data_IF_552334436106
#
_entry.id   IF_552334436106
#
_cell.length_a   1.000
_cell.length_b   1.000
_cell.length_c   1.000
_cell.angle_alpha   90.00
_cell.angle_beta   90.00
_cell.angle_gamma   90.00
#
_symmetry.space_group_name_H-M   'P 1'
#
loop_
_entity.id
_entity.type
_entity.pdbx_description
1 polymer ?
#
# COMPACT_ATOMS: atom_id res chain seq x y z
N UNK A 1 22.71 -3.01 -16.12
CA UNK A 1 21.73 -3.53 -17.12
C UNK A 1 20.59 -2.47 -16.97
N UNK A 2 19.92 -2.20 -15.95
CA UNK A 2 18.72 -0.82 -15.66
C UNK A 2 19.20 0.22 -16.31
N UNK A 3 20.38 0.78 -16.18
CA UNK A 3 20.66 1.77 -16.46
C UNK A 3 20.49 1.82 -18.25
N UNK A 4 20.32 0.91 -19.12
CA UNK A 4 20.01 0.60 -20.68
C UNK A 4 18.79 0.31 -20.70
N UNK A 5 18.20 0.09 -20.18
CA UNK A 5 16.68 -0.39 -20.26
C UNK A 5 15.98 0.66 -20.04
N UNK A 6 15.91 0.83 -18.83
CA UNK A 6 14.90 1.59 -18.16
C UNK A 6 14.59 2.65 -19.12
N UNK A 7 15.41 3.82 -19.11
CA UNK A 7 15.90 4.64 -19.98
C UNK A 7 14.72 4.58 -21.38
N UNK A 8 15.12 3.43 -21.93
CA UNK A 8 14.85 3.55 -23.41
C UNK A 8 13.08 2.94 -23.40
N UNK A 9 12.83 2.10 -22.00
CA UNK A 9 11.14 2.35 -21.66
C UNK A 9 10.54 3.35 -21.40
N UNK A 10 10.94 3.91 -20.05
CA UNK A 10 10.30 5.29 -20.09
C UNK A 10 9.65 5.80 -21.20
N UNK A 11 10.96 5.94 -21.90
CA UNK A 11 10.69 6.72 -23.30
C UNK A 11 9.60 6.10 -24.09
N UNK A 12 9.83 4.67 -23.89
CA UNK A 12 8.34 4.24 -25.11
C UNK A 12 6.76 4.35 -24.25
N UNK A 13 7.13 4.80 -23.14
CA UNK A 13 6.19 4.38 -22.33
C UNK A 13 5.36 5.91 -22.53
N UNK A 14 6.09 6.83 -22.82
CA UNK A 14 5.86 8.51 -22.20
C UNK A 14 5.38 8.38 -23.81
N UNK A 15 5.14 7.73 -24.79
CA UNK A 15 4.88 8.27 -25.98
C UNK A 15 3.12 7.82 -26.38
N UNK A 16 3.04 6.97 -24.86
CA UNK A 16 1.72 6.48 -24.58
C UNK A 16 0.74 7.28 -23.61
N UNK A 17 1.51 7.65 -22.64
CA UNK A 17 0.98 8.25 -21.36
C UNK A 17 2.19 9.04 -20.43
N UNK A 18 1.42 10.21 -20.01
CA UNK A 18 2.96 10.85 -18.73
C UNK A 18 2.78 10.38 -17.94
N UNK A 19 3.75 10.44 -17.64
CA UNK A 19 4.60 9.87 -16.16
C UNK A 19 4.70 10.06 -15.26
N UNK A 20 4.22 9.56 -14.18
CA UNK A 20 4.90 10.12 -12.34
C UNK A 20 5.25 9.32 -11.50
N UNK A 21 6.24 9.19 -11.00
CA UNK A 21 6.86 8.22 -10.66
C UNK A 21 6.56 9.32 -8.70
N UNK A 22 5.93 8.20 -7.64
CA UNK A 22 6.11 8.51 -6.61
C UNK A 22 7.34 7.41 -6.01
N UNK A 23 8.30 7.88 -5.61
CA UNK A 23 9.51 6.73 -5.06
C UNK A 23 9.88 6.28 -3.72
N UNK A 24 9.55 4.66 -4.25
CA UNK A 24 9.50 4.00 -2.63
C UNK A 24 10.63 3.39 -2.24
N UNK A 25 11.30 2.64 -1.52
CA UNK A 25 12.50 2.85 -0.75
C UNK A 25 13.64 2.19 -1.78
N UNK A 26 13.42 1.62 -2.69
CA UNK A 26 14.06 0.64 -3.69
C UNK A 26 14.26 1.65 -4.88
N UNK A 27 13.58 2.69 -4.63
CA UNK A 27 14.03 3.24 -6.37
C UNK A 27 15.25 4.48 -6.40
N UNK A 28 16.28 3.99 -5.42
CA UNK A 28 17.72 4.26 -5.42
C UNK A 28 18.06 5.18 -6.43
N UNK A 29 18.55 6.12 -6.73
CA UNK A 29 18.82 6.88 -8.19
C UNK A 29 17.88 7.00 -9.49
N UNK A 30 16.57 7.21 -8.90
CA UNK A 30 15.91 6.74 -10.26
C UNK A 30 16.38 8.12 -11.01
N UNK A 31 16.07 8.85 -10.91
CA UNK A 31 16.65 10.53 -11.24
C UNK A 31 17.23 10.19 -12.43
N UNK A 32 17.89 9.29 -12.46
CA UNK A 32 19.01 9.46 -13.40
C UNK A 32 19.18 8.06 -14.01
N UNK A 33 17.27 7.87 -13.99
CA UNK A 33 17.57 6.45 -14.84
C UNK A 33 16.41 6.29 -15.65
N UNK A 34 15.83 7.59 -15.35
CA UNK A 34 14.20 7.96 -15.92
C UNK A 34 14.73 9.32 -17.01
N UNK A 35 14.01 9.24 -18.05
CA UNK A 35 13.65 10.62 -19.22
C UNK A 35 13.19 11.74 -18.32
N UNK A 36 13.54 13.18 -19.27
CA UNK A 36 13.32 14.40 -18.28
C UNK A 36 12.16 14.70 -18.45
N UNK A 37 11.15 14.18 -18.96
CA UNK A 37 10.64 14.17 -19.43
C UNK A 37 9.34 13.51 -17.71
N UNK A 38 9.83 12.66 -17.13
CA UNK A 38 9.00 11.63 -16.27
C UNK A 38 9.36 13.19 -14.80
N UNK A 39 8.11 12.90 -14.67
CA UNK A 39 7.79 14.10 -13.14
C UNK A 39 8.49 13.34 -11.60
N UNK A 40 9.12 12.89 -11.54
CA UNK A 40 9.35 12.49 -9.83
C UNK A 40 9.07 13.17 -8.83
N UNK A 41 8.25 12.54 -7.83
CA UNK A 41 7.74 13.17 -6.61
C UNK A 41 8.79 13.17 -5.51
N UNK A 42 8.22 13.89 -4.32
CA UNK A 42 8.86 13.48 -2.94
C UNK A 42 8.44 12.41 -2.45
N UNK A 43 9.10 11.13 -1.45
CA UNK A 43 8.54 10.00 -1.25
C UNK A 43 7.30 9.81 -0.46
N UNK A 44 7.31 11.16 0.15
CA UNK A 44 6.50 11.71 1.38
C UNK A 44 4.83 11.70 0.63
N UNK A 45 4.81 11.54 -0.44
CA UNK A 45 3.51 11.54 -1.45
C UNK A 45 2.80 12.87 -1.80
N UNK A 46 2.24 12.56 -2.88
CA UNK A 46 0.87 13.77 -3.46
C UNK A 46 -0.46 13.91 -3.39
N UNK A 47 -1.01 14.43 -3.25
CA UNK A 47 -2.42 14.47 -3.36
C UNK A 47 -2.84 15.10 -5.12
N UNK A 48 -3.97 14.59 -5.43
CA UNK A 48 -4.36 14.31 -6.41
C UNK A 48 -5.97 14.49 -6.12
N UNK A 49 -6.84 14.63 -7.20
CA UNK A 49 -8.20 14.79 -7.38
C UNK A 49 -8.66 16.05 -6.31
N UNK A 50 -8.28 17.25 -6.62
CA UNK A 50 -8.54 18.38 -5.73
C UNK A 50 -8.22 18.56 -4.38
N UNK A 51 -7.47 17.43 -3.97
CA UNK A 51 -6.29 17.23 -2.74
C UNK A 51 -7.55 16.06 -2.32
N UNK A 52 -8.43 15.62 -2.86
CA UNK A 52 -8.82 14.27 -2.07
C UNK A 52 -8.73 13.09 -1.78
N UNK A 53 -7.92 12.73 -2.82
CA UNK A 53 -6.80 11.57 -2.77
C UNK A 53 -5.57 11.70 -2.22
N UNK A 54 -4.70 11.07 -1.36
CA UNK A 54 -3.17 11.22 -0.95
C UNK A 54 -2.83 10.04 -1.83
N UNK A 55 -1.77 10.27 -2.78
CA UNK A 55 -0.99 8.98 -3.42
C UNK A 55 0.34 8.81 -2.16
N UNK A 56 0.66 7.66 -2.06
CA UNK A 56 2.04 7.74 -1.12
C UNK A 56 2.80 6.13 -1.61
N UNK A 57 3.98 6.22 -1.60
CA UNK A 57 4.32 4.48 -1.52
C UNK A 57 3.92 3.52 0.21
N UNK A 58 4.64 3.96 0.75
CA UNK A 58 4.14 3.50 1.84
C UNK A 58 5.57 3.22 3.27
N UNK A 59 6.34 3.74 2.89
CA UNK A 59 7.79 3.62 3.21
C UNK A 59 8.15 4.85 4.19
N UNK A 60 7.43 5.71 4.04
CA UNK A 60 7.55 7.12 5.18
C UNK A 60 6.58 7.26 5.89
N UNK A 61 6.52 7.99 6.74
CA UNK A 61 5.41 9.04 7.11
C UNK A 61 4.93 10.04 5.65
N UNK A 62 3.73 9.80 5.83
CA UNK A 62 3.20 11.34 4.85
C UNK A 62 3.33 12.40 4.61
N UNK A 63 3.56 13.34 3.18
CA UNK A 63 3.36 14.84 3.94
C UNK A 63 2.36 15.32 4.36
N UNK A 64 2.40 16.16 5.68
CA UNK A 64 1.00 16.63 6.01
C UNK A 64 -0.04 17.48 5.05
N UNK A 65 0.04 17.41 3.63
CA UNK A 65 -1.28 17.99 2.92
C UNK A 65 -2.00 16.47 2.62
N UNK A 66 -1.06 15.25 2.64
CA UNK A 66 -2.40 14.01 2.41
C UNK A 66 -3.00 13.66 3.33
N UNK A 67 -2.62 14.04 4.91
CA UNK A 67 -3.63 13.86 6.16
C UNK A 67 -4.82 15.03 5.73
N UNK A 68 -5.20 15.60 5.52
CA UNK A 68 -6.21 16.40 4.64
C UNK A 68 -6.63 15.88 3.44
N UNK A 69 -6.45 14.44 2.71
CA UNK A 69 -7.22 14.07 1.41
C UNK A 69 -8.48 13.32 2.33
N UNK A 70 -9.30 12.98 1.93
CA UNK A 70 -10.74 11.61 2.29
C UNK A 70 -9.60 10.26 2.33
N UNK A 71 -9.03 9.93 1.69
CA UNK A 71 -8.40 8.57 1.52
C UNK A 71 -7.19 8.10 0.85
N UNK A 72 -6.28 7.90 1.30
CA UNK A 72 -4.82 7.72 1.22
C UNK A 72 -4.29 6.11 0.59
N UNK A 73 -4.12 6.46 -0.73
CA UNK A 73 -3.60 4.84 -1.44
C UNK A 73 -2.19 5.19 -1.02
N UNK A 74 -1.60 3.52 -0.56
CA UNK A 74 -0.54 3.26 -0.55
C UNK A 74 -0.11 1.91 -1.04
N UNK A 75 0.93 1.66 -1.46
CA UNK A 75 1.66 0.33 -1.90
C UNK A 75 2.11 -0.06 -0.77
N UNK A 76 3.93 -0.61 -1.03
CA UNK A 76 4.79 -0.84 -0.38
C UNK A 76 4.70 -2.66 0.18
N UNK A 77 3.36 -2.54 1.37
CA UNK A 77 3.37 -3.43 1.88
C UNK A 77 3.02 -4.72 1.02
N UNK A 78 2.41 -4.96 -0.41
CA UNK A 78 2.37 -5.97 -0.97
C UNK A 78 0.99 -6.64 -0.33
N UNK A 79 -0.05 -6.07 0.37
CA UNK A 79 -0.76 -6.92 0.78
C UNK A 79 -1.05 -8.19 -0.49
N UNK A 80 -1.45 -9.56 0.10
CA UNK A 80 -2.43 -10.78 -0.31
C UNK A 80 -2.76 -11.79 1.22
N UNK A 81 -3.76 -12.64 0.78
CA UNK A 81 -4.19 -13.26 1.25
C UNK A 81 -4.33 -14.58 1.30
N UNK A 82 -3.95 -15.28 2.28
CA UNK A 82 -3.25 -16.91 2.04
C UNK A 82 -4.98 -17.41 2.51
N UNK A 83 -4.98 -18.51 1.63
CA UNK A 83 -6.48 -19.44 2.14
C UNK A 83 -5.30 -21.00 2.32
N UNK A 84 -6.24 -21.68 3.42
CA UNK A 84 -5.17 -22.97 3.32
C UNK A 84 -7.01 -23.97 3.45
N UNK A 85 -6.79 -25.30 3.13
CA UNK A 85 -7.84 -26.77 3.03
C UNK A 85 -6.82 -26.80 3.93
N UNK A 86 -8.13 -28.23 4.74
CA UNK A 86 -7.87 -29.00 5.66
C UNK A 86 -6.65 -30.16 5.54
N UNK A 87 -6.11 -30.11 4.29
CA UNK A 87 -5.39 -31.17 4.02
C UNK A 87 -3.60 -30.05 4.41
N UNK A 88 -3.91 -28.85 4.58
CA UNK A 88 -3.07 -27.93 4.77
C UNK A 88 -2.32 -27.47 3.47
N UNK A 89 -3.00 -27.22 2.53
CA UNK A 89 -2.39 -26.95 1.21
C UNK A 89 -3.02 -25.70 1.30
N UNK A 90 -1.78 -24.46 0.71
CA UNK A 90 -1.95 -23.00 0.56
C UNK A 90 -1.90 -22.60 -0.46
N UNK A 91 -2.79 -21.48 -0.88
CA UNK A 91 -3.17 -20.64 -2.06
C UNK A 91 -3.28 -19.11 -1.66
N UNK A 92 -2.61 -18.18 -2.28
CA UNK A 92 -2.21 -16.48 -1.86
C UNK A 92 -2.51 -16.26 -3.21
N UNK A 93 -3.69 -14.81 -2.94
CA UNK A 93 -4.30 -13.82 -3.91
C UNK A 93 -3.68 -12.74 -3.30
N UNK A 94 -3.70 -12.05 -4.43
CA UNK A 94 -3.03 -10.65 -4.21
C UNK A 94 -4.31 -9.71 -3.45
N UNK A 95 -4.78 -8.92 -2.98
CA UNK A 95 -5.95 -8.46 -2.13
C UNK A 95 -5.32 -6.58 -2.18
N UNK A 96 -6.53 -6.29 -1.96
CA UNK A 96 -7.08 -4.91 -1.69
C UNK A 96 -6.93 -4.87 0.23
N UNK A 97 -6.15 -3.79 0.99
CA UNK A 97 -6.83 -3.61 1.58
C UNK A 97 -7.23 -2.23 2.27
N UNK A 98 -8.36 -2.23 2.67
CA UNK A 98 -9.43 -1.10 3.28
C UNK A 98 -9.63 -0.86 4.74
N UNK A 99 -8.81 0.28 4.81
CA UNK A 99 -8.75 0.52 6.30
C UNK A 99 -9.20 1.99 6.86
N UNK A 100 -9.30 1.89 8.68
CA UNK A 100 -9.12 3.39 8.60
C UNK A 100 -8.37 3.83 9.53
N UNK A 101 -7.49 5.03 9.34
CA UNK A 101 -6.15 5.48 10.00
C UNK A 101 -6.98 5.66 11.71
N UNK A 102 -6.03 5.52 12.58
CA UNK A 102 -5.87 6.43 13.92
C UNK A 102 -5.28 7.50 14.03
N UNK A 103 -5.10 8.53 14.18
CA UNK A 103 -4.53 9.50 13.97
C UNK A 103 -4.17 9.83 15.66
N UNK A 104 -4.79 9.21 16.30
CA UNK A 104 -3.94 9.45 18.17
C UNK A 104 -2.58 8.74 17.69
N UNK A 105 -2.41 7.65 16.78
CA UNK A 105 -1.09 7.39 16.61
C UNK A 105 -0.03 7.66 15.72
N UNK A 106 -0.15 9.19 15.61
CA UNK A 106 0.66 9.88 14.42
C UNK A 106 1.67 10.38 15.73
N UNK A 107 2.92 10.69 15.06
CA UNK A 107 3.77 11.78 15.87
C UNK A 107 2.89 13.02 15.92
N UNK A 108 3.20 13.77 17.04
CA UNK A 108 2.58 14.93 17.70
C UNK A 108 2.76 16.10 16.18
N UNK A 109 4.20 16.03 15.60
CA UNK A 109 3.96 16.93 14.48
C UNK A 109 2.74 17.26 13.29
N UNK A 110 2.74 15.41 12.75
CA UNK A 110 1.73 15.76 11.98
C UNK A 110 0.16 15.12 12.79
N UNK A 111 0.10 15.02 13.61
CA UNK A 111 -1.34 14.63 14.36
C UNK A 111 -2.35 16.08 14.26
N UNK A 112 -1.48 17.49 14.55
CA UNK A 112 -1.64 19.02 14.18
C UNK A 112 -2.23 19.41 12.78
N UNK A 113 -1.74 18.54 11.57
CA UNK A 113 -2.01 19.01 10.90
C UNK A 113 -3.25 17.98 10.08
N UNK A 114 -3.84 17.13 10.81
CA UNK A 114 -4.80 16.20 10.49
C UNK A 114 -6.52 16.72 10.96
N UNK A 115 -6.80 17.31 9.75
CA UNK A 115 -7.82 17.89 9.20
C UNK A 115 -9.12 17.10 8.96
N UNK A 116 -10.22 17.22 9.76
CA UNK A 116 -11.58 16.43 9.12
C UNK A 116 -11.75 15.27 9.90
N UNK A 117 -12.98 14.29 9.36
CA UNK A 117 -12.97 12.82 9.95
C UNK A 117 -13.72 12.07 8.90
N UNK A 118 -13.20 10.79 9.11
CA UNK A 118 -12.94 9.48 8.20
C UNK A 118 -11.73 9.37 6.90
N UNK A 119 -10.53 9.77 7.71
CA UNK A 119 -9.24 8.88 7.10
C UNK A 119 -9.37 7.44 6.63
N UNK A 120 -9.81 7.34 4.97
CA UNK A 120 -9.57 6.03 4.97
C UNK A 120 -8.21 5.79 4.38
N UNK A 121 -7.78 4.72 4.27
CA UNK A 121 -6.13 4.16 4.19
C UNK A 121 -6.41 2.75 3.00
N UNK A 122 -6.45 2.69 1.61
CA UNK A 122 -6.31 1.83 0.75
C UNK A 122 -5.04 1.44 0.36
N UNK A 123 -4.54 -0.02 0.78
CA UNK A 123 -3.41 -0.76 1.07
C UNK A 123 -3.56 -1.34 -0.71
N UNK A 124 -2.78 -0.82 -1.63
CA UNK A 124 -3.31 -1.73 -2.91
C UNK A 124 -2.19 -2.56 -3.20
N UNK A 125 -2.02 -3.72 -3.46
CA UNK A 125 -1.65 -5.05 -3.98
C UNK A 125 -0.48 -4.40 -4.93
N UNK A 126 -0.03 -5.85 -4.90
CA UNK A 126 2.08 -5.13 -5.55
C UNK A 126 1.02 -5.35 -7.47
N UNK A 127 1.50 -4.95 -8.35
CA UNK A 127 0.90 -4.85 -9.96
C UNK A 127 1.35 -6.66 -10.45
N UNK A 128 2.90 -6.58 -9.90
CA UNK A 128 3.71 -7.30 -10.88
C UNK A 128 3.85 -8.43 -9.83
N UNK A 129 3.29 -9.52 -10.99
CA UNK A 129 2.76 -11.10 -10.21
C UNK A 129 3.87 -11.98 -9.98
N UNK A 130 5.84 -11.57 -10.17
CA UNK A 130 6.65 -12.30 -9.36
C UNK A 130 7.35 -11.63 -8.51
N UNK A 131 6.33 -10.48 -7.75
CA UNK A 131 7.21 -10.13 -6.68
C UNK A 131 5.87 -10.77 -5.63
N UNK A 132 6.31 -11.45 -4.51
CA UNK A 132 5.42 -12.24 -3.09
C UNK A 132 4.79 -10.68 -2.87
N UNK A 133 4.29 -11.38 -1.71
CA UNK A 133 3.54 -10.60 -0.75
C UNK A 133 3.84 -11.25 0.71
N UNK A 134 2.51 -10.09 1.38
CA UNK A 134 2.51 -10.23 3.17
C UNK A 134 1.08 -11.09 2.93
N UNK A 135 1.28 -12.41 3.84
CA UNK A 135 -0.59 -12.47 3.87
C UNK A 135 -0.93 -11.83 5.37
N UNK A 136 -1.88 -11.21 4.80
CA UNK A 136 -2.28 -10.46 6.10
C UNK A 136 -3.10 -10.34 7.20
N UNK A 137 -3.79 -11.56 7.06
CA UNK A 137 -4.27 -12.65 8.13
C UNK A 137 -3.73 -13.24 8.80
N UNK A 138 -2.70 -14.28 8.08
CA UNK A 138 -1.40 -14.69 9.14
C UNK A 138 -0.38 -13.60 9.56
N UNK A 139 -0.85 -12.32 9.48
CA UNK A 139 0.71 -11.32 9.66
C UNK A 139 1.24 -10.54 9.05
N UNK A 140 2.02 -9.22 8.74
CA UNK A 140 2.73 -8.70 7.97
C UNK A 140 4.02 -9.00 9.39
N UNK A 141 5.48 -9.48 8.56
CA UNK A 141 6.57 -8.94 9.47
C UNK A 141 6.89 -7.50 9.66
N UNK A 142 7.51 -7.45 10.66
CA UNK A 142 7.37 -6.25 11.52
C UNK A 142 8.40 -5.21 10.41
N UNK A 143 9.47 -5.85 9.70
CA UNK A 143 10.70 -5.41 8.68
C UNK A 143 10.24 -4.92 7.96
N UNK A 144 9.04 -5.15 7.57
CA UNK A 144 8.18 -5.21 5.71
C UNK A 144 7.12 -3.85 5.86
N UNK A 145 6.82 -3.30 7.35
CA UNK A 145 6.05 -2.77 7.65
C UNK A 145 6.74 -0.88 7.23
N UNK A 146 5.63 -0.74 6.54
CA UNK A 146 6.15 0.91 6.61
C UNK A 146 5.85 2.13 7.79
N UNK A 147 6.11 3.07 8.13
CA UNK A 147 5.58 3.98 9.90
C UNK A 147 4.38 3.74 9.96
N UNK A 148 3.20 3.95 9.10
CA UNK A 148 2.29 4.14 9.66
C UNK A 148 1.57 3.10 10.49
N UNK A 149 1.73 2.03 9.80
CA UNK A 149 1.61 0.23 10.26
C UNK A 149 2.63 -0.18 11.52
N UNK A 150 3.80 0.15 11.66
CA UNK A 150 4.47 0.10 12.93
C UNK A 150 3.88 1.08 14.12
N UNK A 151 3.28 2.15 14.28
CA UNK A 151 2.90 2.44 15.10
C UNK A 151 1.53 2.60 15.47
N UNK A 152 1.06 1.23 14.77
CA UNK A 152 -0.54 0.88 14.85
C UNK A 152 -1.31 1.93 14.18
N UNK A 153 -1.33 3.30 13.79
CA UNK A 153 -1.81 3.96 13.35
C UNK A 153 -3.14 3.56 12.01
N UNK A 154 -3.35 2.16 11.82
CA UNK A 154 -3.94 1.60 10.81
C UNK A 154 -4.71 0.40 11.73
N UNK A 155 -6.07 0.41 11.59
CA UNK A 155 -7.13 -0.29 12.55
C UNK A 155 -7.49 -1.48 11.49
N UNK A 156 -6.26 -2.49 11.61
CA UNK A 156 -6.03 -3.52 10.46
C UNK A 156 -7.32 -4.97 11.13
N UNK A 157 -7.62 -4.74 11.99
CA UNK A 157 -8.17 -5.65 12.73
C UNK A 157 -9.60 -5.65 11.66
N UNK A 158 -10.42 -4.10 12.00
CA UNK A 158 -11.59 -4.10 10.98
C UNK A 158 -11.38 -3.91 9.92
N UNK A 159 -10.43 -3.89 9.09
CA UNK A 159 -10.08 -3.89 7.72
C UNK A 159 -10.58 -4.64 6.74
N UNK A 160 -10.83 -4.17 6.00
CA UNK A 160 -11.87 -4.85 4.54
C UNK A 160 -11.19 -5.33 3.56
N UNK A 161 -11.48 -6.44 3.13
CA UNK A 161 -10.34 -7.23 2.11
C UNK A 161 -11.30 -7.52 1.10
N UNK A 162 -10.98 -7.16 0.00
CA UNK A 162 -11.28 -7.02 -1.70
C UNK A 162 -10.05 -7.99 -2.41
N UNK A 163 -10.70 -8.92 -3.10
CA UNK A 163 -10.22 -9.33 -4.53
C UNK A 163 -9.94 -8.41 -5.18
N UNK A 164 -8.72 -8.72 -6.59
CA UNK A 164 -9.11 -8.01 -7.68
C UNK A 164 -9.96 -7.83 -8.32
N UNK A 165 -11.04 -9.20 -8.36
CA UNK A 165 -12.32 -8.65 -9.18
C UNK A 165 -13.23 -8.12 -8.24
N UNK A 166 -13.16 -7.31 -7.50
CA UNK A 166 -13.94 -6.76 -6.54
C UNK A 166 -14.56 -7.56 -5.24
N UNK A 167 -14.47 -8.87 -5.33
CA UNK A 167 -14.73 -9.78 -4.50
C UNK A 167 -14.73 -9.22 -3.18
N UNK A 168 -15.79 -8.65 -2.44
CA UNK A 168 -15.58 -8.57 -1.05
C UNK A 168 -15.27 -9.90 -0.09
N UNK A 169 -14.52 -9.96 0.87
CA UNK A 169 -14.18 -11.51 1.44
C UNK A 169 -14.38 -11.04 3.06
N UNK A 170 -14.45 -9.95 3.54
CA UNK A 170 -14.77 -9.48 4.80
C UNK A 170 -14.20 -8.61 5.55
N UNK A 171 -14.25 -8.53 6.69
CA UNK A 171 -13.27 -7.88 7.82
C UNK A 171 -12.39 -9.14 8.07
N UNK A 172 -11.07 -8.27 8.12
CA UNK A 172 -9.34 -9.24 8.26
C UNK A 172 -10.18 -10.31 9.20
N UNK A 173 -10.21 -9.48 11.23
CA UNK A 173 -10.17 -10.43 11.76
C UNK A 173 -11.28 -11.29 11.57
N UNK A 174 -12.33 -11.38 11.11
CA UNK A 174 -13.20 -12.79 10.70
C UNK A 174 -12.15 -13.75 9.85
N UNK A 175 -11.27 -13.34 9.10
CA UNK A 175 -10.76 -13.76 8.24
C UNK A 175 -9.80 -14.64 9.08
N UNK A 176 -9.08 -13.91 9.85
CA UNK A 176 -7.99 -14.85 10.87
C UNK A 176 -8.97 -15.75 11.45
N UNK A 177 -9.58 -15.56 12.16
CA UNK A 177 -10.77 -16.51 12.96
C UNK A 177 -11.08 -17.92 11.83
N UNK A 178 -11.38 -17.58 10.57
CA UNK A 178 -11.81 -18.56 10.13
C UNK A 178 -10.36 -20.04 9.74
N UNK A 179 -9.41 -19.11 9.20
CA UNK A 179 -7.96 -19.74 9.50
C UNK A 179 -7.75 -20.82 10.69
N UNK A 180 -7.83 -20.00 11.53
CA UNK A 180 -7.21 -20.85 12.87
C UNK A 180 -8.22 -22.20 13.87
N UNK A 181 -9.59 -21.92 13.07
CA UNK A 181 -10.80 -23.12 13.54
C UNK A 181 -10.05 -24.30 12.63
N UNK A 182 -9.41 -24.06 11.36
CA UNK A 182 -9.35 -24.97 10.95
C UNK A 182 -7.91 -25.84 11.18
N UNK A 183 -7.36 -25.37 12.23
CA UNK A 183 -5.95 -26.21 12.83
C UNK A 183 -6.61 -26.56 14.29
N UNK A 184 -7.77 -26.56 14.85
CA UNK A 184 -8.21 -26.91 16.32
C UNK A 184 -8.89 -28.64 15.64
N UNK A 185 -9.24 -28.72 14.45
CA UNK A 185 -9.70 -30.24 14.05
C UNK A 185 -8.71 -30.98 13.64
#
# INVERSE_FOLDING_TARGET
QEWRVFPDFFSELNDHAPIEILPGNHDGDIEGLVPQDVIIHDSRGITVSDGKVGLMHGHTWPNPKLLKAETIVTGHNHPIIEFRDKLGARMTEPAWVKAKIDPEKFPEKLRKEITGTGFELLVIPAFNKLIGGAPVNRGIPEELLGPMFKAGAIQLDEAEIYLLDGTFLGELENLKKFENTQKEE
#
